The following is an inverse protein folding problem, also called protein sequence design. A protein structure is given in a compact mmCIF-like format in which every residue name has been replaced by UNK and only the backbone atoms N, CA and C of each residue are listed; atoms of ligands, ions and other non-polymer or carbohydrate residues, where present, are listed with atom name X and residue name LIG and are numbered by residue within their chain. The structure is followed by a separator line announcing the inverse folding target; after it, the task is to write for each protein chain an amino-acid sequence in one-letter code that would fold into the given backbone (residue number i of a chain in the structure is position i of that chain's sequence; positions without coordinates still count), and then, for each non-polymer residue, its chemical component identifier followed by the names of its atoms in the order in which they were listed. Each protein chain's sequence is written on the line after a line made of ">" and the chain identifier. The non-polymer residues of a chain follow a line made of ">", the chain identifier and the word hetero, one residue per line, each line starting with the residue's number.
data_IF_449871211861
#
_entry.id   IF_449871211861
#
_cell.length_a   1.000
_cell.length_b   1.000
_cell.length_c   1.000
_cell.angle_alpha   90.00
_cell.angle_beta   90.00
_cell.angle_gamma   90.00
#
_symmetry.space_group_name_H-M   'P 1'
#
loop_
_entity.id
_entity.type
_entity.pdbx_description
1 polymer ?
#
# COMPACT_ATOMS: atom_id res chain seq x y z
N UNK A 1 8.31 -31.80 -2.63
CA UNK A 1 7.33 -30.82 -3.05
C UNK A 1 7.20 -29.58 -2.25
N UNK A 2 7.80 -28.40 -2.43
CA UNK A 2 7.04 -27.50 -1.28
C UNK A 2 5.56 -27.15 -1.57
N UNK A 3 5.52 -27.22 -0.14
CA UNK A 3 4.02 -27.16 0.36
C UNK A 3 3.55 -25.49 -0.38
N UNK A 4 2.69 -25.78 -1.30
CA UNK A 4 2.26 -24.52 -2.04
C UNK A 4 1.26 -23.95 -0.88
N UNK A 5 1.69 -22.71 -1.03
CA UNK A 5 1.12 -21.57 -0.32
C UNK A 5 0.11 -20.95 -1.00
N UNK A 6 -1.53 -21.63 -0.59
CA UNK A 6 -2.20 -20.95 -1.74
C UNK A 6 -2.61 -19.61 -1.06
N UNK A 7 -2.87 -18.34 -1.84
CA UNK A 7 -3.08 -16.91 -1.47
C UNK A 7 -4.44 -17.38 -0.84
N UNK A 8 -4.65 -16.76 0.48
CA UNK A 8 -5.77 -15.57 1.10
C UNK A 8 -6.30 -14.29 0.84
N UNK A 9 -7.16 -14.24 -0.13
CA UNK A 9 -7.59 -13.17 -0.32
C UNK A 9 -7.96 -11.92 0.77
N UNK A 10 -7.99 -13.00 1.75
CA UNK A 10 -8.78 -11.87 2.91
C UNK A 10 -7.93 -11.33 3.70
N UNK A 11 -6.70 -12.40 3.89
CA UNK A 11 -5.45 -11.50 4.09
C UNK A 11 -4.65 -10.89 3.49
N UNK A 12 -4.69 -10.91 2.52
CA UNK A 12 -3.85 -9.79 1.22
C UNK A 12 -4.88 -8.88 0.94
N UNK A 13 -6.06 -8.53 1.02
CA UNK A 13 -7.10 -7.38 1.32
C UNK A 13 -7.02 -6.84 2.21
N UNK A 14 -6.59 -7.48 3.66
CA UNK A 14 -6.39 -6.56 4.66
C UNK A 14 -4.91 -5.95 5.40
N UNK A 15 -4.14 -6.96 4.47
CA UNK A 15 -2.85 -6.00 4.54
C UNK A 15 -2.79 -4.94 2.99
N UNK A 16 -3.70 -4.85 2.47
CA UNK A 16 -3.64 -3.34 1.19
C UNK A 16 -4.44 -2.31 2.23
N UNK A 17 -5.61 -2.63 2.96
CA UNK A 17 -6.18 -1.61 3.82
C UNK A 17 -4.83 -1.04 5.01
N UNK A 18 -4.53 -1.93 5.67
CA UNK A 18 -3.39 -1.38 6.67
C UNK A 18 -2.30 -0.65 5.82
N UNK A 19 -1.67 -0.90 4.72
CA UNK A 19 -0.25 -0.29 4.01
C UNK A 19 -1.12 1.17 3.32
N UNK A 20 -2.44 0.81 3.09
CA UNK A 20 -3.06 1.93 2.62
C UNK A 20 -3.26 3.35 3.55
N UNK A 21 -3.84 2.85 4.88
CA UNK A 21 -3.87 3.28 6.19
C UNK A 21 -2.39 3.97 6.51
N UNK A 22 -1.33 3.26 6.37
CA UNK A 22 -0.32 3.48 6.86
C UNK A 22 1.14 4.94 6.08
N UNK A 23 0.05 4.94 5.10
CA UNK A 23 0.89 5.99 4.47
C UNK A 23 -0.12 7.09 3.97
N UNK A 24 -1.32 7.14 4.80
CA UNK A 24 -2.15 8.52 5.02
C UNK A 24 -1.43 9.26 5.87
N UNK A 25 -1.68 10.98 5.64
CA UNK A 25 -1.51 11.49 6.76
C UNK A 25 -3.04 10.98 7.85
N UNK A 26 -1.68 10.86 9.12
CA UNK A 26 -2.61 9.57 10.23
C UNK A 26 -3.29 11.04 10.73
N UNK A 27 -4.54 10.49 11.30
CA UNK A 27 -5.77 11.08 11.88
C UNK A 27 -4.94 10.50 13.44
N UNK A 28 -5.74 11.32 14.80
CA UNK A 28 -4.62 11.60 16.28
C UNK A 28 -5.35 9.98 16.23
N UNK A 29 -6.29 9.25 15.85
CA UNK A 29 -7.28 8.01 16.14
C UNK A 29 -5.76 7.29 15.48
N UNK A 30 -5.51 7.10 14.53
CA UNK A 30 -4.39 5.97 13.54
C UNK A 30 -3.07 6.41 14.27
N UNK A 31 -2.83 7.51 14.88
CA UNK A 31 -1.36 7.47 15.11
C UNK A 31 -1.33 6.97 16.61
N UNK A 32 -2.49 6.63 17.50
CA UNK A 32 -2.33 6.50 18.06
C UNK A 32 -1.87 4.56 18.58
N UNK A 33 -2.53 4.09 17.05
CA UNK A 33 -2.34 2.41 16.90
C UNK A 33 -0.84 2.44 16.46
N UNK A 34 -0.21 3.52 15.90
CA UNK A 34 1.44 3.18 15.68
C UNK A 34 2.03 3.88 16.80
N UNK A 35 1.64 4.37 18.15
CA UNK A 35 2.18 5.47 19.28
C UNK A 35 2.37 3.68 20.19
N UNK A 36 0.83 2.89 19.89
CA UNK A 36 1.06 1.97 20.89
C UNK A 36 1.44 0.22 20.56
N UNK A 37 2.00 0.40 19.17
CA UNK A 37 2.18 -0.66 18.74
C UNK A 37 0.86 -1.52 17.61
N UNK A 38 -0.04 -1.36 18.33
CA UNK A 38 -1.16 -2.15 17.25
C UNK A 38 -1.19 -1.94 16.42
N UNK A 39 -1.25 -1.05 15.23
CA UNK A 39 -0.70 -1.08 13.55
C UNK A 39 0.50 -2.21 13.30
N UNK A 40 1.48 -1.88 13.92
CA UNK A 40 2.64 -3.29 13.54
C UNK A 40 2.00 -4.28 14.00
N UNK A 41 1.53 -4.84 14.87
CA UNK A 41 1.27 -6.01 15.39
C UNK A 41 0.09 -6.68 14.53
N UNK A 42 -0.66 -5.82 13.91
CA UNK A 42 -1.53 -6.37 13.11
C UNK A 42 -0.82 -6.28 11.76
N UNK A 43 0.17 -5.51 11.42
CA UNK A 43 0.67 -5.66 10.00
C UNK A 43 1.45 -6.95 9.89
N UNK A 44 2.22 -7.14 11.26
CA UNK A 44 3.07 -8.66 11.62
C UNK A 44 2.36 -9.61 11.64
N UNK A 45 1.51 -9.83 11.97
CA UNK A 45 -0.04 -11.23 12.42
C UNK A 45 -0.12 -11.10 10.33
N UNK A 46 -0.57 -10.45 10.02
CA UNK A 46 -0.43 -10.60 8.38
C UNK A 46 0.31 -11.08 7.71
N UNK A 47 1.33 -10.13 7.92
CA UNK A 47 2.55 -10.84 6.85
C UNK A 47 3.18 -11.91 6.97
N UNK A 48 3.23 -12.79 8.38
CA UNK A 48 3.47 -13.95 8.96
C UNK A 48 3.30 -15.02 8.21
N UNK A 49 2.00 -14.82 7.57
CA UNK A 49 0.92 -15.58 6.80
C UNK A 49 1.90 -15.81 5.30
N UNK A 50 3.15 -14.93 4.69
CA UNK A 50 3.58 -15.07 3.78
C UNK A 50 5.24 -15.13 3.88
N UNK A 51 5.50 -16.24 3.30
CA UNK A 51 6.87 -16.74 3.28
C UNK A 51 8.04 -15.24 2.88
N UNK A 52 7.75 -14.66 1.83
CA UNK A 52 8.26 -13.90 1.54
C UNK A 52 8.39 -12.81 2.06
N UNK A 53 7.78 -12.25 3.18
CA UNK A 53 7.43 -10.97 3.90
C UNK A 53 8.27 -10.50 5.40
N UNK A 54 8.76 -11.66 5.41
CA UNK A 54 9.65 -12.09 6.82
C UNK A 54 10.80 -10.66 6.79
N UNK A 55 10.22 -9.85 8.23
CA UNK A 55 10.87 -8.94 8.81
C UNK A 55 11.90 -9.13 9.66
N UNK A 56 13.18 -8.34 9.90
CA UNK A 56 13.88 -8.59 11.04
C UNK A 56 13.31 -8.30 11.94
N UNK A 57 13.22 -9.54 13.24
CA UNK A 57 12.91 -8.63 14.90
C UNK A 57 13.44 -7.30 15.16
N UNK A 58 14.55 -7.10 14.90
CA UNK A 58 15.36 -5.98 15.12
C UNK A 58 15.22 -4.78 14.91
N UNK A 59 14.78 -4.81 13.59
CA UNK A 59 14.16 -3.57 12.56
C UNK A 59 12.50 -3.67 13.35
N UNK A 60 11.95 -4.28 13.61
CA UNK A 60 10.58 -3.87 13.92
C UNK A 60 10.45 -3.62 15.57
N UNK A 61 11.40 -3.96 16.10
CA UNK A 61 11.98 -3.30 17.52
C UNK A 61 12.34 -1.94 17.90
N UNK A 62 13.33 -1.55 16.76
CA UNK A 62 13.62 -0.06 16.97
C UNK A 62 12.35 1.03 15.99
N UNK A 63 11.92 0.43 15.37
CA UNK A 63 10.93 1.29 14.57
C UNK A 63 9.38 1.43 16.00
N UNK A 64 9.37 0.61 16.72
CA UNK A 64 8.67 0.30 17.85
C UNK A 64 8.88 1.55 18.90
N UNK A 65 9.85 1.28 19.33
CA UNK A 65 10.48 2.06 20.39
C UNK A 65 10.74 3.81 19.97
N UNK A 66 10.77 4.13 18.57
CA UNK A 66 10.58 5.47 17.94
C UNK A 66 9.35 5.95 18.16
N UNK A 67 8.42 5.16 16.93
CA UNK A 67 7.19 5.45 17.59
C UNK A 67 6.06 5.42 18.48
N UNK A 68 6.89 5.06 19.91
CA UNK A 68 5.96 4.77 21.20
C UNK A 68 6.62 6.30 22.12
N UNK A 69 7.83 6.92 21.63
CA UNK A 69 8.30 8.22 22.09
C UNK A 69 7.88 8.94 21.50
N UNK A 70 7.63 9.14 19.96
CA UNK A 70 7.05 9.90 18.88
C UNK A 70 5.72 10.76 19.44
N UNK A 71 5.50 12.13 19.40
CA UNK A 71 4.47 12.61 19.59
C UNK A 71 3.38 12.74 18.33
N UNK A 72 2.33 13.10 18.30
CA UNK A 72 1.49 13.21 16.81
C UNK A 72 1.95 14.40 16.06
N UNK A 73 2.02 15.33 16.54
CA UNK A 73 3.09 16.78 15.95
C UNK A 73 4.00 16.51 15.77
N UNK A 74 4.89 16.00 16.17
CA UNK A 74 6.58 15.35 15.41
C UNK A 74 6.30 14.69 14.66
N UNK A 75 5.01 13.48 14.38
CA UNK A 75 4.93 12.83 13.49
C UNK A 75 4.27 13.28 12.21
N UNK A 76 3.32 14.20 12.22
CA UNK A 76 3.13 15.15 11.54
C UNK A 76 3.87 15.69 10.44
N UNK A 77 5.18 16.31 11.25
CA UNK A 77 6.26 17.12 10.73
C UNK A 77 7.20 15.92 9.71
N UNK A 78 7.57 15.08 10.40
CA UNK A 78 8.32 14.07 9.78
C UNK A 78 7.14 13.67 8.30
N UNK A 79 6.36 13.54 8.28
CA UNK A 79 5.40 13.30 7.23
C UNK A 79 5.71 14.02 6.03
N UNK A 80 5.12 15.64 6.70
CA UNK A 80 5.18 16.57 5.70
C UNK A 80 6.37 16.83 5.28
N UNK A 81 7.67 16.71 6.11
CA UNK A 81 9.15 16.80 5.18
C UNK A 81 9.55 15.35 4.69
N UNK A 82 9.21 14.42 4.59
CA UNK A 82 9.42 13.16 3.87
C UNK A 82 8.29 13.00 2.15
N UNK A 83 7.00 14.01 2.31
CA UNK A 83 5.93 13.55 1.10
C UNK A 83 5.51 14.56 0.98
N UNK A 84 5.88 15.84 1.39
CA UNK A 84 4.40 16.87 1.04
C UNK A 84 5.43 18.32 0.71
N UNK A 85 6.52 18.64 1.67
CA UNK A 85 7.21 19.99 1.66
C UNK A 85 8.79 19.27 1.27
N UNK A 86 9.20 19.88 -0.28
CA UNK A 86 10.13 20.21 -0.73
C UNK A 86 10.39 20.94 -2.35
N UNK A 87 11.49 21.21 -2.86
CA UNK A 87 11.44 22.03 -3.70
C UNK A 87 13.00 21.48 -4.54
N UNK A 88 12.57 21.16 -6.03
CA UNK A 88 11.24 21.41 -6.79
C UNK A 88 9.89 20.57 -6.45
N UNK A 89 10.43 19.45 -5.56
CA UNK A 89 9.15 18.37 -5.52
C UNK A 89 9.54 17.59 -3.53
N UNK A 90 9.03 17.09 -2.79
CA UNK A 90 9.67 16.43 -1.50
C UNK A 90 10.07 15.43 -2.15
N UNK A 91 10.78 15.39 -0.97
CA UNK A 91 12.24 13.98 -1.02
C UNK A 91 11.51 12.71 -1.80
N UNK A 92 10.46 11.81 -1.12
CA UNK A 92 9.50 10.74 -1.21
C UNK A 92 8.51 11.18 -1.65
N UNK A 93 8.11 12.04 -2.92
CA UNK A 93 6.55 12.06 -3.21
C UNK A 93 5.93 10.52 -3.05
N UNK A 94 4.57 10.04 -2.55
CA UNK A 94 3.74 8.86 -2.75
C UNK A 94 3.48 9.28 -3.33
N UNK A 95 3.06 9.65 -5.19
CA UNK A 95 2.51 9.55 -6.04
C UNK A 95 3.63 8.88 -7.41
N UNK A 96 2.33 8.22 -8.06
CA UNK A 96 2.89 7.97 -8.97
C UNK A 96 3.63 8.36 -10.42
N UNK A 97 2.44 9.58 -10.76
CA UNK A 97 3.22 10.32 -11.32
C UNK A 97 4.35 11.05 -11.78
N UNK A 98 5.05 10.82 -10.48
CA UNK A 98 6.71 11.49 -9.86
C UNK A 98 7.86 10.66 -10.10
N UNK A 99 7.60 9.00 -10.98
CA UNK A 99 8.26 7.82 -10.89
C UNK A 99 8.29 7.93 -12.77
N UNK A 100 7.17 8.46 -13.43
CA UNK A 100 7.21 8.11 -14.94
C UNK A 100 8.00 9.86 -15.50
N UNK A 101 8.18 10.11 -16.93
CA UNK A 101 8.39 10.86 -17.17
C UNK A 101 7.00 11.61 -18.16
N UNK A 102 6.23 10.77 -18.07
CA UNK A 102 4.82 10.88 -18.82
C UNK A 102 4.23 12.11 -18.24
N UNK A 103 3.34 13.17 -18.41
CA UNK A 103 2.85 13.96 -17.54
C UNK A 103 1.70 13.09 -16.33
N UNK A 104 2.06 13.83 -14.96
CA UNK A 104 1.25 13.53 -14.14
C UNK A 104 -0.31 13.03 -14.29
N UNK A 105 -1.18 14.09 -15.11
CA UNK A 105 -2.74 14.31 -14.98
C UNK A 105 -2.79 13.33 -16.27
N UNK A 106 -1.95 12.47 -17.26
CA UNK A 106 -2.49 11.45 -17.74
C UNK A 106 -2.12 10.06 -16.78
N UNK A 107 -1.07 9.70 -15.99
CA UNK A 107 -0.99 8.98 -15.09
C UNK A 107 -2.48 9.21 -14.24
N UNK A 108 -2.80 10.15 -14.08
CA UNK A 108 -3.74 10.80 -12.81
C UNK A 108 -5.30 9.97 -13.81
N UNK A 109 -5.26 10.16 -14.92
CA UNK A 109 -6.49 9.78 -15.76
C UNK A 109 -6.40 8.10 -16.34
N UNK A 110 -5.64 7.10 -16.26
CA UNK A 110 -5.51 5.97 -16.40
C UNK A 110 -5.68 5.55 -15.26
N UNK A 111 -5.32 5.99 -14.22
CA UNK A 111 -5.40 5.19 -12.69
C UNK A 111 -7.13 5.54 -12.20
N UNK A 112 -7.39 6.81 -12.91
CA UNK A 112 -9.03 7.16 -12.92
C UNK A 112 -10.11 6.17 -13.06
N UNK A 113 -9.60 6.43 -14.66
CA UNK A 113 -10.14 4.88 -15.35
C UNK A 113 -10.36 3.66 -14.70
N UNK A 114 -9.15 3.19 -14.09
CA UNK A 114 -9.50 1.50 -13.33
C UNK A 114 -10.53 1.92 -12.50
N UNK A 115 -10.54 3.08 -11.92
CA UNK A 115 -11.39 2.96 -10.58
C UNK A 115 -13.53 3.03 -11.31
N UNK A 116 -12.93 3.61 -12.23
CA UNK A 116 -14.54 4.33 -12.95
C UNK A 116 -14.79 2.77 -13.70
N UNK A 117 -13.97 1.84 -14.34
CA UNK A 117 -14.64 0.50 -14.63
C UNK A 117 -15.61 -0.10 -13.33
N UNK A 118 -14.92 -0.13 -12.11
CA UNK A 118 -15.69 -0.75 -11.19
C UNK A 118 -16.83 0.14 -10.07
N UNK A 119 -16.65 1.47 -10.79
CA UNK A 119 -17.87 2.16 -10.45
C UNK A 119 -17.33 3.42 -8.65
N UNK A 120 -16.26 2.87 -8.77
CA UNK A 120 -15.29 3.39 -8.09
C UNK A 120 -15.09 5.21 -7.84
N UNK A 121 -15.01 6.12 -7.03
CA UNK A 121 -15.01 7.27 -7.22
C UNK A 121 -14.22 7.77 -6.17
N UNK A 122 -12.92 8.50 -6.44
CA UNK A 122 -12.02 9.60 -5.13
C UNK A 122 -13.11 10.07 -4.41
N UNK A 123 -12.48 10.10 -2.88
CA UNK A 123 -14.01 10.94 -1.68
C UNK A 123 -13.31 12.25 -2.01
N UNK A 124 -14.73 12.86 -1.98
CA UNK A 124 -14.96 14.10 -1.74
C UNK A 124 -14.65 14.49 -0.44
N UNK A 125 -15.07 14.14 0.69
CA UNK A 125 -14.96 14.28 1.82
C UNK A 125 -13.59 15.59 2.61
N UNK A 126 -14.07 16.60 3.63
CA UNK A 126 -12.39 17.42 3.92
C UNK A 126 -11.53 16.25 4.52
N UNK A 127 -10.20 16.37 3.99
CA UNK A 127 -9.44 15.87 5.03
C UNK A 127 -9.30 14.14 4.37
N UNK A 128 -10.05 14.04 3.67
CA UNK A 128 -9.75 12.67 2.93
C UNK A 128 -9.32 12.59 1.36
N UNK A 129 -9.02 13.56 0.91
CA UNK A 129 -8.34 14.24 -0.59
C UNK A 129 -7.69 13.59 -0.86
N UNK A 130 -6.73 12.30 -1.31
CA UNK A 130 -5.83 12.40 -1.92
C UNK A 130 -6.43 12.39 -3.83
N UNK A 131 -5.26 12.77 -4.38
CA UNK A 131 -5.04 12.68 -5.79
C UNK A 131 -5.54 10.71 -6.03
N UNK A 132 -6.03 10.32 -7.33
CA UNK A 132 -6.07 9.18 -7.84
C UNK A 132 -4.88 8.49 -7.78
N UNK A 133 -3.68 9.15 -8.37
CA UNK A 133 -2.26 8.51 -8.56
C UNK A 133 -1.41 8.31 -7.16
N UNK A 134 -1.86 8.57 -5.81
CA UNK A 134 -1.66 8.76 -4.09
C UNK A 134 -1.09 6.79 -4.22
N UNK A 135 -0.23 7.13 -3.69
CA UNK A 135 -0.19 5.18 -3.07
C UNK A 135 -1.02 5.05 -2.12
N UNK A 136 -1.76 5.82 -1.28
CA UNK A 136 -2.67 5.12 -0.72
C UNK A 136 -4.41 4.75 -1.23
N UNK A 137 -4.17 5.84 -2.47
CA UNK A 137 -5.58 5.20 -3.09
C UNK A 137 -5.20 4.09 -3.84
N UNK A 138 -4.56 3.78 -4.11
CA UNK A 138 -3.69 2.94 -5.14
C UNK A 138 -3.79 1.53 -4.56
N UNK A 139 -3.34 1.69 -3.50
CA UNK A 139 -3.56 0.20 -2.80
C UNK A 139 -4.85 0.06 -1.66
N UNK A 140 -5.87 0.91 -1.84
CA UNK A 140 -7.43 0.98 -1.03
C UNK A 140 -8.26 0.90 -2.36
N UNK A 141 -7.97 1.11 -3.65
CA UNK A 141 -8.13 0.09 -4.93
C UNK A 141 -8.17 -1.36 -5.01
N UNK A 142 -6.83 -1.57 -4.54
CA UNK A 142 -6.53 -3.34 -4.66
C UNK A 142 -7.19 -4.30 -3.13
N UNK A 143 -7.53 -3.15 -2.32
CA UNK A 143 -8.17 -3.71 -0.94
C UNK A 143 -9.19 -3.76 -1.72
N UNK A 144 -10.39 -3.17 -2.19
CA UNK A 144 -11.34 -3.54 -2.72
C UNK A 144 -11.74 -4.84 -3.83
N UNK A 145 -10.47 -4.92 -4.76
CA UNK A 145 -10.71 -5.60 -5.68
C UNK A 145 -10.73 -7.05 -4.99
N UNK A 146 -9.86 -7.01 -4.35
CA UNK A 146 -9.46 -8.30 -3.64
C UNK A 146 -10.48 -8.92 -2.35
N UNK A 147 -10.89 -7.47 -1.58
CA UNK A 147 -12.42 -7.97 -1.28
C UNK A 147 -13.10 -8.25 -1.64
N UNK A 148 -13.69 -8.06 -2.95
CA UNK A 148 -14.51 -8.71 -3.95
C UNK A 148 -14.46 -10.24 -4.82
N UNK A 149 -12.69 -10.32 -4.68
CA UNK A 149 -12.48 -11.58 -4.93
C UNK A 149 -12.70 -12.91 -3.89
N UNK A 150 -12.79 -12.24 -2.53
CA UNK A 150 -12.71 -13.05 -1.60
C UNK A 150 -14.48 -13.83 -1.67
N UNK A 151 -15.15 -12.21 -1.92
CA UNK A 151 -16.57 -12.51 -1.95
C UNK A 151 -17.00 -13.64 -2.81
N UNK A 152 -16.16 -13.31 -4.12
CA UNK A 152 -16.81 -14.03 -5.23
C UNK A 152 -16.88 -15.19 -5.16
N UNK A 153 -15.25 -16.04 -4.26
CA UNK A 153 -15.28 -17.12 -3.78
C UNK A 153 -15.92 -17.59 -3.29
N UNK A 154 -16.72 -17.52 -2.18
CA UNK A 154 -17.65 -17.25 -1.10
C UNK A 154 -18.88 -17.79 -1.44
N UNK A 155 -19.28 -16.62 -2.72
CA UNK A 155 -20.87 -17.34 -3.66
C UNK A 155 -20.33 -17.85 -4.73
N UNK A 156 -19.35 -18.40 -5.24
CA UNK A 156 -19.24 -19.66 -6.35
C UNK A 156 -19.07 -18.94 -7.64
N UNK A 157 -19.10 -18.18 -7.70
CA UNK A 157 -19.22 -16.66 -9.03
C UNK A 157 -17.93 -16.51 -9.74
N UNK A 158 -17.81 -17.55 -10.75
CA UNK A 158 -16.11 -18.11 -11.41
C UNK A 158 -16.34 -16.74 -12.23
N UNK A 159 -16.89 -16.44 -12.98
CA UNK A 159 -16.80 -15.53 -14.12
C UNK A 159 -16.98 -14.04 -13.15
N UNK A 160 -17.39 -13.65 -12.06
CA UNK A 160 -17.05 -12.16 -11.31
C UNK A 160 -15.48 -12.64 -10.76
N UNK A 161 -15.05 -13.47 -10.14
CA UNK A 161 -14.07 -14.08 -9.38
C UNK A 161 -12.79 -14.18 -10.90
N UNK A 162 -12.75 -14.88 -11.96
CA UNK A 162 -11.82 -14.48 -12.87
C UNK A 162 -11.39 -12.69 -13.21
N UNK A 163 -12.69 -11.54 -13.21
CA UNK A 163 -12.90 -10.64 -13.38
C UNK A 163 -11.95 -9.71 -12.37
N UNK A 164 -12.21 -9.93 -11.39
CA UNK A 164 -11.32 -9.33 -10.12
C UNK A 164 -9.75 -9.70 -9.92
N UNK A 165 -9.37 -11.04 -10.18
CA UNK A 165 -8.32 -11.71 -10.49
C UNK A 165 -7.22 -10.70 -11.79
N UNK A 166 -8.19 -10.89 -13.22
CA UNK A 166 -7.73 -9.91 -14.00
C UNK A 166 -7.34 -8.40 -13.68
N UNK A 167 -8.33 -7.73 -13.14
CA UNK A 167 -8.10 -6.43 -12.57
C UNK A 167 -6.96 -6.21 -11.49
N UNK A 168 -6.60 -7.40 -10.62
CA UNK A 168 -5.59 -6.96 -9.79
C UNK A 168 -4.29 -7.19 -10.70
N UNK A 169 -4.50 -7.98 -11.45
CA UNK A 169 -3.06 -8.30 -11.78
C UNK A 169 -3.02 -7.14 -12.87
N UNK A 170 -3.58 -6.56 -14.03
CA UNK A 170 -3.52 -6.05 -14.34
C UNK A 170 -2.86 -4.20 -13.91
N UNK A 171 -3.80 -3.83 -12.88
CA UNK A 171 -3.32 -2.79 -12.38
C UNK A 171 -1.96 -2.85 -11.34
N UNK A 172 -1.51 -4.08 -10.80
CA UNK A 172 -0.42 -4.08 -10.39
C UNK A 172 0.89 -4.42 -11.67
N UNK A 173 0.52 -4.75 -12.72
CA UNK A 173 1.75 -5.02 -13.55
C UNK A 173 1.92 -2.94 -14.33
N UNK A 174 0.74 -2.95 -14.71
CA UNK A 174 0.86 -1.91 -15.01
C UNK A 174 0.81 -0.18 -14.68
N UNK A 175 0.07 0.23 -12.84
CA UNK A 175 0.72 1.09 -12.09
C UNK A 175 1.82 0.76 -10.91
N UNK A 176 1.40 0.15 -9.63
CA UNK A 176 2.44 -0.53 -8.59
C UNK A 176 3.51 -0.73 -8.67
N UNK A 177 3.64 -1.90 -9.41
CA UNK A 177 4.81 -2.55 -10.14
C UNK A 177 5.87 -1.48 -10.58
N UNK A 178 5.80 -0.45 -11.27
CA UNK A 178 6.17 0.11 -12.15
C UNK A 178 7.09 1.27 -11.17
N UNK A 179 6.49 1.72 -10.32
CA UNK A 179 6.94 3.01 -9.51
C UNK A 179 6.76 2.73 -8.15
N UNK A 180 6.16 1.39 -7.66
CA UNK A 180 6.51 1.53 -5.59
C UNK A 180 8.15 0.79 -5.68
N UNK A 181 8.75 0.02 -6.30
CA UNK A 181 9.96 -0.17 -6.02
C UNK A 181 10.92 0.84 -6.13
N UNK A 182 10.81 1.96 -7.12
CA UNK A 182 11.73 3.30 -7.04
C UNK A 182 11.37 4.08 -6.03
N UNK A 183 9.82 4.08 -5.28
CA UNK A 183 9.77 5.07 -4.24
C UNK A 183 10.22 4.45 -2.94
N UNK A 184 10.01 2.69 -3.00
CA UNK A 184 11.11 2.00 -2.07
C UNK A 184 12.41 2.24 -1.67
N UNK A 185 12.83 2.54 -2.93
CA UNK A 185 14.46 2.95 -3.23
C UNK A 185 15.11 4.46 -2.59
N UNK A 186 13.89 5.19 -2.62
CA UNK A 186 14.09 6.89 -2.54
C UNK A 186 14.14 6.94 -1.27
N UNK A 187 13.03 6.06 -0.29
CA UNK A 187 12.65 5.95 0.98
C UNK A 187 14.07 5.56 1.77
N UNK A 188 14.49 4.40 1.05
CA UNK A 188 15.32 3.69 1.98
C UNK A 188 17.13 4.88 2.12
N UNK A 189 16.85 5.12 1.08
CA UNK A 189 17.72 6.73 1.05
C UNK A 189 17.17 8.28 1.42
N UNK A 190 16.55 8.09 2.44
CA UNK A 190 16.23 9.21 2.60
C UNK A 190 16.21 9.08 4.53
N UNK A 191 16.69 10.53 4.81
CA UNK A 191 16.64 10.79 6.21
C UNK A 191 15.10 10.66 6.71
N UNK A 192 14.25 9.56 6.20
CA UNK A 192 12.97 9.54 6.91
C UNK A 192 13.02 9.02 8.41
N UNK A 193 11.74 9.33 8.90
CA UNK A 193 11.21 8.29 10.01
C UNK A 193 11.47 6.86 9.56
N UNK A 194 11.91 6.01 10.23
CA UNK A 194 12.38 4.34 10.32
C UNK A 194 10.81 3.75 9.68
N UNK A 195 9.86 4.14 10.53
CA UNK A 195 8.31 3.47 10.22
C UNK A 195 8.26 3.21 8.64
N UNK A 196 8.77 4.44 7.99
CA UNK A 196 8.32 4.24 6.05
C UNK A 196 8.98 3.48 5.48
N UNK A 197 10.54 3.93 5.74
CA UNK A 197 11.58 3.19 4.95
C UNK A 197 11.20 1.02 5.26
N UNK A 198 10.29 0.85 6.54
CA UNK A 198 10.11 -0.20 6.87
C UNK A 198 8.18 -0.84 6.02
N UNK A 199 7.80 0.65 5.98
CA UNK A 199 6.86 0.04 5.74
C UNK A 199 6.76 0.18 3.71
N UNK A 200 7.32 0.70 3.30
CA UNK A 200 7.41 0.82 1.95
C UNK A 200 8.44 -0.92 1.39
N UNK A 201 9.47 -0.62 2.38
CA UNK A 201 9.75 -2.54 1.59
C UNK A 201 8.98 -3.88 2.13
N UNK A 202 7.90 -3.16 3.44
CA UNK A 202 6.80 -4.59 3.17
C UNK A 202 6.03 -4.19 1.83
N UNK A 203 5.40 -2.66 1.61
CA UNK A 203 4.72 -2.91 0.28
C UNK A 203 5.03 -3.60 -1.01
N UNK A 204 6.39 -2.93 -1.13
CA UNK A 204 7.07 -3.63 -2.11
C UNK A 204 7.59 -5.01 -2.58
N UNK A 205 7.58 -5.61 -1.49
CA UNK A 205 7.83 -6.85 -1.35
C UNK A 205 6.41 -7.56 -1.55
N UNK A 206 5.56 -6.87 -1.03
CA UNK A 206 3.81 -7.60 -1.02
C UNK A 206 3.70 -7.48 -2.55
N UNK A 207 3.40 -6.49 -3.22
CA UNK A 207 3.05 -6.03 -4.31
C UNK A 207 3.87 -7.43 -5.31
N UNK A 208 5.03 -7.70 -5.66
CA UNK A 208 5.21 -8.47 -5.90
C UNK A 208 5.06 -9.76 -5.76
N UNK A 209 5.00 -9.96 -4.64
CA UNK A 209 4.44 -11.62 -4.29
C UNK A 209 2.97 -11.91 -4.81
N UNK A 210 2.03 -10.51 -4.59
CA UNK A 210 0.65 -10.55 -5.43
C UNK A 210 0.43 -10.99 -6.31
N UNK A 211 1.59 -10.09 -6.80
CA UNK A 211 1.52 -10.18 -8.70
C UNK A 211 1.83 -11.84 -9.45
N UNK A 212 2.55 -12.18 -8.50
CA UNK A 212 3.45 -14.04 -8.59
C UNK A 212 1.95 -14.98 -8.39
N UNK A 213 1.37 -14.10 -7.25
CA UNK A 213 0.05 -15.01 -7.16
C UNK A 213 -0.80 -14.92 -8.10
N UNK A 214 -1.43 -13.57 -8.80
CA UNK A 214 -2.28 -13.80 -9.35
C UNK A 214 -2.48 -14.36 -10.75
N UNK A 215 -0.90 -14.15 -10.95
CA UNK A 215 -0.47 -14.60 -12.34
C UNK A 215 -0.31 -16.02 -12.76
N UNK A 216 -0.53 -16.98 -11.76
CA UNK A 216 -0.31 -18.48 -11.82
C UNK A 216 -1.88 -19.21 -12.23
N UNK A 217 -2.56 -18.42 -12.20
CA UNK A 217 -4.13 -19.31 -12.28
C UNK A 217 -4.23 -19.27 -13.78
N UNK A 218 -3.01 -20.01 -14.53
CA UNK A 218 -3.63 -20.33 -16.52
C UNK A 218 -3.34 -22.24 -16.05
#
# INVERSE_FOLDING_TARGET
>A
MPQRVQRDPIVSSTLYKLLSSGFRYPTPGLFKTFQNGKFLDELMYNISSIPRLKTPEHVLRQVRDALKEMTYAGFGIEFTRTFDSGAPVPPCPPYEGYYFEKPRSIVMLEVSEFYNCFGLRMSQEQGKREFPDHISAELEFLHFLTFEEARAMKTWDNEALNGYLLAQRDFLERHLMQWVPGFCNKLQKSESLAFYPLLAQITSRFIAAELLSVSKDR
#
